data_IF_839200880562
#
_entry.id   IF_839200880562
#
_cell.length_a   1.000
_cell.length_b   1.000
_cell.length_c   1.000
_cell.angle_alpha   90.00
_cell.angle_beta   90.00
_cell.angle_gamma   90.00
#
_symmetry.space_group_name_H-M   'P 1'
#
loop_
_entity.id
_entity.type
_entity.pdbx_description
1 polymer ?
#
# COMPACT_ATOMS: atom_id res chain seq x y z
N UNK A 1 -9.82 6.27 -28.97
CA UNK A 1 -9.78 6.45 -27.46
C UNK A 1 -9.08 7.49 -27.02
N UNK A 2 -9.50 8.91 -26.71
CA UNK A 2 -8.15 9.65 -26.26
C UNK A 2 -7.82 8.92 -24.80
N UNK A 3 -6.76 9.81 -24.95
CA UNK A 3 -5.27 9.22 -23.93
C UNK A 3 -6.22 9.16 -22.53
N UNK A 4 -6.89 8.24 -21.86
CA UNK A 4 -7.36 7.79 -20.54
C UNK A 4 -6.54 7.45 -19.61
N UNK A 5 -5.30 6.79 -20.34
CA UNK A 5 -3.90 6.28 -19.13
C UNK A 5 -3.07 7.39 -18.73
N UNK A 6 -2.85 8.48 -19.59
CA UNK A 6 -2.26 9.66 -18.62
C UNK A 6 -3.10 10.63 -17.36
N UNK A 7 -4.17 10.49 -17.60
CA UNK A 7 -5.00 10.91 -17.18
C UNK A 7 -5.11 9.96 -15.32
N UNK A 8 -5.30 8.46 -16.03
CA UNK A 8 -5.12 7.60 -14.72
C UNK A 8 -3.83 7.69 -13.79
N UNK A 9 -2.57 7.91 -14.60
CA UNK A 9 -1.07 8.16 -13.46
C UNK A 9 -1.03 9.17 -13.55
N UNK A 10 -2.00 10.87 -13.53
CA UNK A 10 -1.64 11.41 -13.23
C UNK A 10 -2.72 11.44 -11.67
N UNK A 11 -3.58 11.30 -11.71
CA UNK A 11 -4.82 10.63 -10.70
C UNK A 11 -4.17 10.11 -9.72
N UNK A 12 -3.49 8.91 -9.61
CA UNK A 12 -2.58 7.57 -9.32
C UNK A 12 -1.22 8.78 -8.73
N UNK A 13 -0.75 9.51 -9.29
CA UNK A 13 0.16 10.23 -8.37
C UNK A 13 -0.22 11.59 -7.85
N UNK A 14 -1.53 12.17 -7.96
CA UNK A 14 -2.00 12.97 -7.10
C UNK A 14 -2.27 12.46 -5.67
N UNK A 15 -3.37 11.07 -6.19
CA UNK A 15 -3.90 10.58 -5.06
C UNK A 15 -2.48 9.79 -4.04
N UNK A 16 -1.57 9.38 -4.21
CA UNK A 16 0.11 9.29 -3.69
C UNK A 16 0.00 10.04 -3.14
N UNK A 17 0.57 11.08 -3.63
CA UNK A 17 1.39 12.63 -3.04
C UNK A 17 0.02 13.44 -2.14
N UNK A 18 -1.24 12.78 -2.22
CA UNK A 18 -1.95 13.61 -0.94
C UNK A 18 -2.29 13.00 0.27
N UNK A 19 -1.94 11.74 0.07
CA UNK A 19 -1.68 10.56 0.97
C UNK A 19 -0.59 10.15 1.62
N UNK A 20 0.01 10.32 1.05
CA UNK A 20 1.42 9.80 2.04
C UNK A 20 1.70 10.62 3.35
N UNK A 21 1.55 12.00 3.35
CA UNK A 21 1.67 13.08 4.48
C UNK A 21 0.41 11.99 5.89
N UNK A 22 -0.20 11.74 5.42
CA UNK A 22 -1.57 10.95 6.03
C UNK A 22 -1.34 9.58 6.27
N UNK A 23 -0.45 8.61 5.84
CA UNK A 23 0.34 7.67 5.62
C UNK A 23 0.91 7.58 6.85
N UNK A 24 2.11 8.99 7.05
CA UNK A 24 2.95 9.01 8.09
C UNK A 24 2.21 9.35 9.24
N UNK A 25 1.60 10.05 9.60
CA UNK A 25 0.76 10.41 10.68
C UNK A 25 -0.51 9.67 11.08
N UNK A 26 -0.73 8.14 10.12
CA UNK A 26 -1.50 7.38 10.77
C UNK A 26 -1.07 6.12 11.11
N UNK A 27 0.86 5.96 10.58
CA UNK A 27 1.47 5.01 10.50
C UNK A 27 2.10 5.56 12.03
N UNK A 28 2.69 6.44 12.15
CA UNK A 28 3.23 6.92 13.39
C UNK A 28 2.32 6.88 14.74
N UNK A 29 0.75 7.60 14.72
CA UNK A 29 0.19 7.59 15.66
C UNK A 29 -0.30 6.41 16.17
N UNK A 30 -0.46 5.04 14.93
CA UNK A 30 -0.39 3.60 15.48
C UNK A 30 0.60 2.92 16.04
N UNK A 31 1.48 3.31 16.04
CA UNK A 31 2.76 2.70 16.55
C UNK A 31 2.83 3.05 18.07
N UNK A 32 2.58 4.50 17.98
CA UNK A 32 2.56 5.47 19.55
C UNK A 32 1.71 4.32 20.37
N UNK A 33 0.18 4.30 19.84
CA UNK A 33 -0.47 3.98 20.36
C UNK A 33 -0.09 2.33 21.18
N UNK A 34 0.36 1.65 20.16
CA UNK A 34 0.49 0.14 20.33
C UNK A 34 1.48 0.00 21.22
N UNK A 35 2.82 1.05 21.60
CA UNK A 35 3.51 0.41 22.65
C UNK A 35 3.43 1.81 23.78
N UNK A 36 2.24 2.20 23.61
CA UNK A 36 1.68 2.74 25.03
C UNK A 36 0.27 2.55 25.72
N UNK A 37 0.19 1.19 25.07
CA UNK A 37 -1.17 0.37 25.49
C UNK A 37 -1.12 -0.84 26.43
N UNK A 38 -0.60 -0.48 27.36
CA UNK A 38 0.25 -1.63 28.10
C UNK A 38 -0.54 -3.20 28.52
N UNK A 39 -1.94 -3.01 27.58
CA UNK A 39 -2.81 -4.29 27.60
C UNK A 39 -2.62 -5.02 26.33
N UNK A 40 -2.28 -4.44 25.71
CA UNK A 40 -2.03 -5.34 24.20
C UNK A 40 -0.52 -5.78 23.95
N UNK A 41 -0.68 -7.14 24.01
CA UNK A 41 0.24 -7.84 23.70
C UNK A 41 0.99 -7.96 22.31
N UNK A 42 0.77 -6.92 21.96
CA UNK A 42 1.43 -6.63 20.19
C UNK A 42 2.76 -6.43 20.11
N UNK A 43 3.86 -7.57 19.91
CA UNK A 43 4.90 -6.78 19.82
C UNK A 43 4.85 -5.88 17.80
N UNK A 44 5.77 -5.05 18.24
CA UNK A 44 6.09 -4.22 16.87
C UNK A 44 6.86 -5.20 16.40
N UNK A 45 6.61 -5.18 14.46
CA UNK A 45 7.60 -5.94 14.39
C UNK A 45 7.69 -4.98 12.60
N UNK A 46 8.61 -4.83 12.06
CA UNK A 46 9.08 -4.71 11.09
C UNK A 46 8.40 -5.17 9.84
N UNK A 47 7.49 -4.29 8.38
CA UNK A 47 6.89 -5.12 7.43
C UNK A 47 7.93 -6.07 7.30
N UNK A 48 7.70 -7.70 6.59
CA UNK A 48 8.27 -8.39 6.31
C UNK A 48 9.24 -8.14 4.94
N UNK A 49 8.51 -7.30 4.04
CA UNK A 49 9.56 -6.58 2.61
C UNK A 49 10.34 -5.91 3.59
N UNK A 50 10.59 -4.89 4.40
CA UNK A 50 11.19 -4.24 4.74
C UNK A 50 12.92 -5.20 5.14
N UNK A 51 12.00 -6.10 6.30
CA UNK A 51 12.81 -7.01 6.78
C UNK A 51 14.05 -7.59 5.47
N UNK A 52 13.09 -8.06 4.82
CA UNK A 52 13.62 -8.84 3.67
C UNK A 52 14.87 -8.12 2.85
N UNK A 53 14.14 -6.68 2.72
CA UNK A 53 15.53 -5.52 1.69
C UNK A 53 16.62 -5.64 2.69
N UNK A 54 16.25 -4.99 4.25
CA UNK A 54 17.24 -5.29 5.02
C UNK A 54 18.91 -6.51 5.03
N UNK A 55 18.03 -7.69 5.05
CA UNK A 55 19.13 -8.84 5.56
C UNK A 55 19.16 -9.08 3.96
N UNK A 56 18.96 -8.41 2.92
CA UNK A 56 19.30 -8.96 1.31
C UNK A 56 20.69 -9.32 1.16
N UNK A 57 21.23 -10.25 0.93
CA UNK A 57 22.56 -10.71 0.73
C UNK A 57 23.53 -10.13 0.46
N UNK A 58 22.94 -9.01 -1.25
CA UNK A 58 24.00 -8.11 -1.88
C UNK A 58 23.42 -7.35 -1.64
N UNK A 59 24.02 -6.03 -2.56
CA UNK A 59 23.38 -4.97 -3.14
C UNK A 59 22.38 -4.87 -4.53
N UNK A 60 22.96 -5.74 -5.17
CA UNK A 60 22.21 -6.46 -6.83
C UNK A 60 21.00 -7.04 -6.09
N UNK A 61 21.02 -7.84 -5.08
CA UNK A 61 19.58 -8.72 -4.65
C UNK A 61 18.89 -7.26 -4.02
N UNK A 62 19.10 -6.54 -3.33
CA UNK A 62 18.30 -5.24 -2.64
C UNK A 62 17.77 -4.46 -3.85
N UNK A 63 18.66 -3.90 -4.62
CA UNK A 63 18.01 -3.47 -5.91
C UNK A 63 17.27 -4.22 -6.64
N UNK A 64 16.97 -5.60 -6.95
CA UNK A 64 15.71 -5.99 -7.66
C UNK A 64 14.60 -6.71 -6.56
N UNK A 65 15.33 -6.60 -5.23
CA UNK A 65 14.12 -6.84 -4.41
C UNK A 65 13.52 -5.54 -3.76
N UNK A 66 13.92 -4.35 -4.37
CA UNK A 66 13.35 -3.14 -4.03
C UNK A 66 12.50 -2.52 -5.66
N UNK A 67 13.02 -2.89 -6.39
CA UNK A 67 12.68 -2.77 -7.78
C UNK A 67 11.39 -3.74 -8.08
N UNK A 68 11.63 -5.03 -7.45
CA UNK A 68 9.64 -5.72 -7.43
C UNK A 68 8.93 -5.16 -6.23
N UNK A 69 9.37 -4.71 -5.23
CA UNK A 69 8.45 -4.21 -3.75
C UNK A 69 7.58 -2.83 -4.63
N UNK A 70 8.20 -2.04 -5.47
CA UNK A 70 8.01 -0.40 -6.37
C UNK A 70 6.92 -0.96 -7.29
N UNK A 71 6.92 -2.09 -8.12
CA UNK A 71 6.59 -2.38 -9.51
C UNK A 71 6.12 -3.69 -9.82
N UNK A 72 6.49 -4.75 -9.19
CA UNK A 72 5.78 -6.20 -9.81
C UNK A 72 5.18 -6.39 -8.36
N UNK A 73 5.01 -6.25 -7.39
CA UNK A 73 3.98 -6.27 -5.83
C UNK A 73 3.01 -5.81 -6.35
N UNK A 74 2.85 -4.23 -6.10
CA UNK A 74 1.67 -2.92 -6.22
C UNK A 74 0.57 -3.89 -7.58
N UNK A 75 1.49 -4.02 -9.07
CA UNK A 75 0.79 -4.50 -10.31
C UNK A 75 0.07 -5.85 -9.90
N UNK A 76 0.13 -6.76 -9.03
CA UNK A 76 0.02 -8.14 -8.90
C UNK A 76 -1.25 -7.79 -7.21
N UNK A 77 -1.06 -7.23 -6.74
CA UNK A 77 -1.94 -6.64 -5.38
C UNK A 77 -3.33 -5.95 -6.24
N UNK A 78 -2.92 -5.05 -6.73
CA UNK A 78 -4.02 -4.43 -7.72
C UNK A 78 -4.87 -4.97 -8.76
N UNK A 79 -4.12 -6.15 -9.27
CA UNK A 79 -4.36 -6.85 -10.55
C UNK A 79 -5.75 -7.70 -9.75
N UNK A 80 -4.93 -8.55 -9.10
CA UNK A 80 -5.93 -9.47 -7.61
C UNK A 80 -7.15 -8.56 -7.36
N UNK A 81 -6.88 -7.55 -5.93
CA UNK A 81 -7.85 -6.79 -5.74
C UNK A 81 -8.87 -5.88 -6.11
N UNK A 82 -8.67 -5.09 -7.18
CA UNK A 82 -9.34 -4.31 -7.96
C UNK A 82 -9.71 -5.01 -9.17
N UNK A 83 -8.78 -5.63 -9.71
CA UNK A 83 -9.20 -6.39 -11.13
C UNK A 83 -10.00 -7.21 -10.95
N UNK A 84 -10.30 -8.27 -9.85
CA UNK A 84 -10.60 -9.30 -10.14
C UNK A 84 -11.60 -9.32 -8.33
N UNK A 85 -11.23 -9.58 -7.88
CA UNK A 85 -12.16 -9.77 -6.26
C UNK A 85 -13.40 -8.34 -6.32
N UNK A 86 -13.03 -7.00 -6.27
CA UNK A 86 -13.49 -5.85 -6.15
C UNK A 86 -15.02 -6.08 -7.27
N UNK A 87 -14.76 -6.14 -8.67
CA UNK A 87 -15.50 -6.27 -9.04
C UNK A 87 -16.17 -7.32 -9.45
N UNK A 88 -15.67 -8.59 -9.00
CA UNK A 88 -16.61 -10.09 -8.89
C UNK A 88 -17.61 -9.28 -8.22
N UNK A 89 -16.94 -9.17 -6.27
CA UNK A 89 -17.99 -9.06 -5.29
C UNK A 89 -19.42 -7.94 -5.80
N UNK A 90 -18.81 -7.24 -6.32
CA UNK A 90 -19.61 -5.59 -6.87
C UNK A 90 -20.72 -6.48 -8.06
N UNK A 91 -20.23 -7.10 -8.96
CA UNK A 91 -21.23 -7.60 -9.63
C UNK A 91 -22.17 -8.79 -9.27
N UNK A 92 -22.12 -9.04 -8.48
CA UNK A 92 -22.82 -10.34 -7.50
C UNK A 92 -23.71 -9.26 -6.68
N UNK A 93 -24.16 -8.25 -6.85
CA UNK A 93 -24.86 -7.27 -6.10
C UNK A 93 -24.59 -6.68 -4.86
N UNK A 94 -23.51 -7.03 -4.55
CA UNK A 94 -23.01 -6.64 -3.28
C UNK A 94 -21.84 -5.40 -3.29
N UNK A 95 -22.09 -4.12 -3.93
CA UNK A 95 -21.47 -3.13 -3.74
C UNK A 95 -20.24 -2.72 -2.46
N UNK A 96 -21.42 -2.89 -1.33
CA UNK A 96 -21.22 -2.20 0.03
C UNK A 96 -19.89 -3.32 0.41
N UNK A 97 -20.02 -4.64 0.25
CA UNK A 97 -18.97 -5.27 0.39
C UNK A 97 -17.87 -5.66 -0.52
N UNK A 98 -17.88 -5.41 -1.55
CA UNK A 98 -16.80 -4.89 -2.56
C UNK A 98 -16.01 -4.00 -2.12
N UNK A 99 -16.51 -2.93 -1.84
CA UNK A 99 -15.54 -1.92 -1.61
C UNK A 99 -15.31 -1.65 0.45
N UNK A 100 -15.93 -1.88 1.02
CA UNK A 100 -15.19 -2.84 2.85
C UNK A 100 -14.52 -3.99 2.64
N UNK A 101 -15.05 -4.57 2.46
CA UNK A 101 -14.80 -5.89 2.48
C UNK A 101 -13.30 -6.45 1.57
N UNK A 102 -12.93 -5.85 0.76
CA UNK A 102 -11.34 -6.34 -0.21
C UNK A 102 -10.87 -5.32 0.35
N UNK A 103 -10.94 -4.02 1.37
CA UNK A 103 -10.35 -3.37 1.31
C UNK A 103 -9.79 -3.70 2.91
N UNK A 104 -10.64 -4.10 3.51
CA UNK A 104 -10.50 -5.17 4.83
C UNK A 104 -9.33 -6.41 4.57
N UNK A 105 -9.51 -6.88 3.61
CA UNK A 105 -9.13 -7.96 3.78
C UNK A 105 -7.80 -7.89 2.90
N UNK A 106 -7.80 -6.60 2.28
CA UNK A 106 -6.47 -6.24 1.66
C UNK A 106 -5.29 -6.01 3.31
N UNK A 107 -6.09 -5.13 3.83
CA UNK A 107 -5.06 -4.36 5.22
C UNK A 107 -5.05 -5.88 6.39
N UNK A 108 -6.33 -7.25 6.12
CA UNK A 108 -5.74 -8.23 6.69
C UNK A 108 -4.47 -9.29 6.67
N UNK A 109 -4.45 -9.27 5.26
CA UNK A 109 -3.69 -10.53 4.79
C UNK A 109 -1.90 -9.69 4.77
N UNK A 110 -1.79 -8.58 5.45
CA UNK A 110 -0.52 -8.35 5.54
C UNK A 110 0.12 -8.69 6.81
N UNK A 111 -0.99 -9.04 7.81
CA UNK A 111 -0.41 -9.62 8.83
C UNK A 111 0.00 -8.48 10.37
N UNK A 112 0.23 -6.94 9.70
CA UNK A 112 1.24 -6.20 11.10
C UNK A 112 0.31 -5.36 11.73
N UNK A 113 0.11 -5.42 12.68
CA UNK A 113 -0.96 -5.08 13.33
C UNK A 113 -0.27 -3.36 13.67
N UNK A 114 0.37 -2.86 13.20
CA UNK A 114 1.46 -1.35 13.43
C UNK A 114 1.20 -0.67 11.93
N UNK A 115 0.74 -1.48 10.97
CA UNK A 115 0.56 -0.54 9.50
C UNK A 115 -1.10 -0.72 9.35
N UNK A 116 -1.76 -1.72 9.88
CA UNK A 116 -3.24 -2.20 9.57
C UNK A 116 -3.89 -1.23 9.23
N UNK A 117 -4.27 -0.24 10.35
CA UNK A 117 -5.05 1.06 10.41
C UNK A 117 -4.94 1.92 8.43
N UNK A 118 -2.92 2.20 8.85
CA UNK A 118 -2.56 2.81 7.53
C UNK A 118 -2.91 1.77 6.21
N UNK A 119 -2.86 1.30 6.11
CA UNK A 119 -2.99 -0.01 4.93
C UNK A 119 -4.67 -0.20 4.45
N UNK A 120 -6.09 -0.37 5.63
CA UNK A 120 -6.98 -0.01 5.76
C UNK A 120 -7.13 1.41 4.69
N UNK A 121 -6.89 2.66 5.37
CA UNK A 121 -7.20 3.69 4.58
C UNK A 121 -6.45 3.84 3.46
N UNK A 122 -5.05 3.30 3.33
CA UNK A 122 -4.32 3.32 1.63
C UNK A 122 -5.47 2.07 0.65
N UNK A 123 -5.88 1.48 0.99
CA UNK A 123 -6.75 0.24 0.09
C UNK A 123 -8.21 0.57 0.13
N UNK A 124 -8.81 1.61 0.91
CA UNK A 124 -9.90 2.31 0.92
C UNK A 124 -9.89 3.49 -0.54
N UNK A 125 -8.62 4.06 -0.35
CA UNK A 125 -8.24 5.10 -1.47
C UNK A 125 -7.96 4.58 -2.78
N UNK A 126 -7.46 3.14 -2.61
CA UNK A 126 -7.03 2.90 -3.83
C UNK A 126 -8.45 2.06 -4.58
N UNK A 127 -9.37 1.67 -4.04
CA UNK A 127 -10.66 1.23 -4.11
C UNK A 127 -11.24 2.33 -4.90
N UNK A 128 -11.35 3.66 -3.91
CA UNK A 128 -12.38 4.84 -4.67
C UNK A 128 -11.48 5.07 -5.55
N UNK A 129 -9.92 5.38 -6.17
CA UNK A 129 -9.72 5.90 -7.15
C UNK A 129 -10.04 4.77 -8.35
N UNK A 130 -10.49 3.37 -8.20
CA UNK A 130 -10.44 2.40 -8.94
C UNK A 130 -11.85 2.90 -9.75
N UNK A 131 -12.59 3.11 -8.76
CA UNK A 131 -13.87 2.91 -9.21
C UNK A 131 -14.11 4.24 -9.74
N UNK A 132 -13.71 5.71 -9.32
CA UNK A 132 -13.80 6.61 -10.05
C UNK A 132 -13.09 6.81 -11.59
N UNK A 133 -11.69 6.35 -11.57
CA UNK A 133 -11.34 6.28 -13.02
C UNK A 133 -11.55 5.32 -14.05
N UNK A 134 -12.03 3.98 -13.35
CA UNK A 134 -12.49 2.80 -14.37
C UNK A 134 -11.38 2.46 -14.84
N UNK A 135 -9.92 3.01 -14.15
CA UNK A 135 -8.58 2.27 -14.91
C UNK A 135 -7.88 1.80 -13.70
N UNK A 136 -7.10 0.49 -13.98
CA UNK A 136 -6.22 -0.27 -12.71
C UNK A 136 -4.79 0.34 -12.84
N UNK A 137 -4.94 1.87 -13.60
CA UNK A 137 -3.38 1.60 -14.04
C UNK A 137 -3.68 3.51 -12.72
N UNK A 138 -4.03 3.82 -12.43
CA UNK A 138 -4.29 4.87 -11.35
C UNK A 138 -4.12 4.40 -9.92
N UNK A 139 -5.00 3.33 -9.37
CA UNK A 139 -3.97 2.07 -8.25
C UNK A 139 -3.18 1.94 -8.15
N UNK A 140 -2.36 1.03 -9.61
CA UNK A 140 -1.05 0.77 -9.63
C UNK A 140 0.13 1.47 -9.62
N UNK A 141 -0.32 2.70 -10.06
CA UNK A 141 0.48 4.48 -10.22
C UNK A 141 0.49 4.61 -8.48
N UNK A 142 -0.91 4.90 -8.64
CA UNK A 142 -0.40 5.65 -6.46
C UNK A 142 0.24 4.28 -6.11
N UNK A 143 0.03 3.10 -6.08
CA UNK A 143 0.32 2.17 -4.86
C UNK A 143 1.88 1.98 -5.07
N UNK A 144 2.37 1.46 -6.30
CA UNK A 144 3.93 2.04 -7.34
C UNK A 144 4.83 2.95 -6.26
N UNK A 145 3.85 4.40 -6.76
CA UNK A 145 4.33 5.51 -5.84
C UNK A 145 4.78 5.75 -4.00
N UNK A 146 3.69 5.17 -3.59
CA UNK A 146 3.90 5.17 -2.51
C UNK A 146 4.78 3.68 -1.86
N UNK A 147 4.88 2.77 -2.32
CA UNK A 147 6.37 2.15 -2.01
C UNK A 147 7.34 3.10 -2.43
N UNK A 148 7.33 3.21 -3.14
CA UNK A 148 8.63 4.34 -4.01
C UNK A 148 9.06 4.84 -2.50
N UNK A 149 7.86 5.65 -2.04
CA UNK A 149 8.01 6.88 -1.18
C UNK A 149 8.65 6.30 0.92
N UNK A 150 8.11 5.18 0.55
CA UNK A 150 8.38 4.42 1.74
C UNK A 150 10.17 3.73 1.97
N UNK A 151 10.23 3.39 0.73
CA UNK A 151 11.44 3.02 0.26
C UNK A 151 12.75 3.65 0.14
N UNK A 152 12.45 4.66 -0.39
CA UNK A 152 13.02 6.31 -0.25
C UNK A 152 13.64 6.58 1.37
N UNK A 153 12.50 6.73 2.04
CA UNK A 153 12.48 6.89 3.39
C UNK A 153 13.31 5.91 4.72
N UNK A 154 12.80 4.99 4.14
CA UNK A 154 13.72 3.50 4.81
C UNK A 154 15.33 4.10 4.67
N UNK A 155 15.64 4.11 3.41
CA UNK A 155 17.15 4.22 3.00
C UNK A 155 17.97 5.47 3.80
N UNK A 156 16.96 6.65 3.59
CA UNK A 156 17.03 7.52 4.16
C UNK A 156 17.59 7.64 5.68
N UNK A 157 16.51 6.57 6.42
CA UNK A 157 16.75 6.91 7.81
C UNK A 157 17.65 5.49 8.17
N UNK A 158 18.03 4.77 7.10
CA UNK A 158 19.11 3.58 7.67
C UNK A 158 20.80 4.67 7.16
N UNK A 159 20.64 5.55 6.63
CA UNK A 159 22.18 6.56 6.27
C UNK A 159 22.32 7.28 7.56
N UNK A 160 20.63 8.05 7.70
CA UNK A 160 21.55 8.64 9.19
C UNK A 160 21.68 8.21 10.76
N UNK A 161 21.25 6.59 10.57
CA UNK A 161 21.90 5.69 11.73
C UNK A 161 23.18 4.97 11.71
N UNK A 162 23.94 5.31 10.45
CA UNK A 162 25.40 4.70 10.50
C UNK A 162 26.14 5.79 10.28
#
# INVERSE_FOLDING_TARGET
FPNRWLQAVLFGVIAACFFYPVWLALQTTSAYLIEHLPHLPIKLHEQQAVQTLRTAASPAARLTLGAGTILVVPAAEEMLFRGILYPWIKQAGFPRLAFWGTSLLFAVVHMNAAIFVPLLVLALILTALYEKTNNLLAPITAHALFNALNLVELYLLEKQLR
#
